data_IF_749962895442
#
_entry.id   IF_749962895442
#
_cell.length_a   1.000
_cell.length_b   1.000
_cell.length_c   1.000
_cell.angle_alpha   90.00
_cell.angle_beta   90.00
_cell.angle_gamma   90.00
#
_symmetry.space_group_name_H-M   'P 1'
#
loop_
_entity.id
_entity.type
_entity.pdbx_description
1 polymer ?
#
# COMPACT_ATOMS: atom_id res chain seq x y z
N UNK A 1 -3.03 17.95 -13.66
CA UNK A 1 -2.78 16.55 -13.30
C UNK A 1 -3.25 16.80 -11.89
N UNK A 2 -4.50 15.76 -11.43
CA UNK A 2 -4.83 16.11 -9.81
C UNK A 2 -3.39 14.99 -9.10
N UNK A 3 -3.06 15.53 -7.85
CA UNK A 3 -1.92 14.86 -7.26
C UNK A 3 -2.16 13.69 -6.87
N UNK A 4 -0.98 12.56 -7.51
CA UNK A 4 -1.42 10.86 -7.55
C UNK A 4 -1.59 10.39 -6.21
N UNK A 5 -0.64 11.23 -5.33
CA UNK A 5 0.05 10.61 -3.81
C UNK A 5 -0.95 10.73 -2.76
N UNK A 6 -1.92 11.41 -3.25
CA UNK A 6 -2.87 11.41 -1.78
C UNK A 6 -3.79 10.36 -1.98
N UNK A 7 -3.86 10.61 -3.44
CA UNK A 7 -5.43 9.82 -4.24
C UNK A 7 -5.08 8.27 -3.75
N UNK A 8 -3.53 7.59 -4.12
CA UNK A 8 -2.53 6.19 -3.83
C UNK A 8 -3.01 6.56 -2.53
N UNK A 9 -2.47 6.84 -1.73
CA UNK A 9 -2.39 6.75 -0.17
C UNK A 9 -3.75 6.59 0.41
N UNK A 10 -4.66 7.67 -0.19
CA UNK A 10 -6.23 7.11 0.61
C UNK A 10 -7.00 6.11 -0.24
N UNK A 11 -6.57 5.08 -1.25
CA UNK A 11 -7.18 3.76 -1.78
C UNK A 11 -6.07 2.90 -0.83
N UNK A 12 -4.81 2.72 -0.27
CA UNK A 12 -4.01 1.53 0.37
C UNK A 12 -4.81 1.84 1.55
N UNK A 13 -4.87 2.85 2.23
CA UNK A 13 -5.50 3.08 3.82
C UNK A 13 -6.84 2.48 3.78
N UNK A 14 -7.74 2.84 2.60
CA UNK A 14 -9.00 1.99 2.79
C UNK A 14 -9.12 0.76 2.41
N UNK A 15 -8.25 0.56 1.38
CA UNK A 15 -8.02 -1.46 1.58
C UNK A 15 -7.61 -1.76 2.63
N UNK A 16 -6.77 -1.28 3.27
CA UNK A 16 -5.82 -1.31 5.06
C UNK A 16 -6.84 -1.92 5.41
N UNK A 17 -7.84 -0.93 5.72
CA UNK A 17 -8.63 -0.63 6.82
C UNK A 17 -10.11 -1.41 6.42
N UNK A 18 -10.50 -2.04 4.84
CA UNK A 18 -11.15 -3.52 4.92
C UNK A 18 -10.86 -4.13 5.39
N UNK A 19 -9.29 -4.86 5.10
CA UNK A 19 -8.56 -5.59 5.58
C UNK A 19 -9.03 -5.98 6.94
N UNK A 20 -8.32 -4.60 7.87
CA UNK A 20 -8.31 -4.72 8.83
C UNK A 20 -9.61 -5.45 9.45
N UNK A 21 -10.71 -4.63 9.12
CA UNK A 21 -11.89 -4.73 9.69
C UNK A 21 -12.82 -6.23 9.49
N UNK A 22 -11.87 -6.89 7.71
CA UNK A 22 -12.15 -8.03 7.98
C UNK A 22 -12.01 -9.60 8.69
N UNK A 23 -10.50 -9.02 9.69
CA UNK A 23 -9.79 -9.63 10.47
C UNK A 23 -10.05 -9.59 11.96
N UNK A 24 -11.16 -8.43 11.91
CA UNK A 24 -11.60 -8.21 12.98
C UNK A 24 -10.33 -7.33 14.11
N UNK A 25 -9.26 -6.59 13.12
CA UNK A 25 -8.45 -5.38 13.75
C UNK A 25 -9.49 -4.24 13.63
N UNK A 26 -9.99 -3.68 14.91
CA UNK A 26 -10.59 -2.57 15.01
C UNK A 26 -9.71 -1.31 15.57
N UNK A 27 -9.55 -0.07 14.86
CA UNK A 27 -9.08 0.82 15.15
C UNK A 27 -7.62 0.78 15.28
N UNK A 28 -7.15 0.41 14.07
CA UNK A 28 -5.47 0.90 13.73
C UNK A 28 -5.39 1.55 13.04
N UNK A 29 -4.85 2.83 13.62
CA UNK A 29 -3.86 3.89 12.60
C UNK A 29 -2.84 3.33 12.34
N UNK A 30 -2.91 3.58 10.69
CA UNK A 30 -2.04 3.46 9.23
C UNK A 30 -1.16 4.36 9.97
N UNK A 31 -0.15 5.37 11.33
CA UNK A 31 0.85 5.88 10.97
C UNK A 31 1.89 5.29 10.11
N UNK A 32 2.37 5.92 8.93
CA UNK A 32 3.14 5.43 7.68
C UNK A 32 4.16 4.88 8.45
N UNK A 33 4.54 4.44 9.85
CA UNK A 33 5.49 3.13 10.01
C UNK A 33 4.79 1.77 10.96
N UNK A 34 3.60 1.95 10.23
CA UNK A 34 2.77 0.41 10.36
C UNK A 34 3.17 -0.30 9.85
N UNK A 35 3.94 -1.91 10.09
CA UNK A 35 4.07 -2.98 9.39
C UNK A 35 3.29 -3.86 9.43
N UNK A 36 2.93 -3.98 8.75
CA UNK A 36 1.12 -4.82 7.85
C UNK A 36 1.83 -5.94 8.21
N UNK A 37 2.69 -6.50 7.28
CA UNK A 37 3.28 -7.75 7.78
C UNK A 37 3.83 -8.38 8.61
N UNK A 38 4.23 -7.35 9.92
CA UNK A 38 4.68 -8.09 11.27
C UNK A 38 3.39 -7.98 11.95
N UNK A 39 2.81 -7.50 11.38
CA UNK A 39 0.86 -7.42 11.79
C UNK A 39 -0.36 -8.28 11.73
N UNK A 40 0.56 -9.20 10.21
CA UNK A 40 -0.49 -10.27 10.01
C UNK A 40 -1.58 -9.65 8.95
N UNK A 41 -1.61 -8.08 9.33
CA UNK A 41 -2.34 -8.01 8.21
C UNK A 41 -2.48 -7.92 6.51
N UNK A 42 -1.27 -8.04 6.31
CA UNK A 42 -1.05 -8.10 4.89
C UNK A 42 0.14 -9.38 4.82
N UNK A 43 -0.12 -10.54 4.03
CA UNK A 43 0.53 -11.16 3.09
C UNK A 43 1.28 -10.98 2.12
N UNK A 44 2.34 -11.92 1.83
CA UNK A 44 3.10 -11.63 0.48
C UNK A 44 1.89 -11.92 -0.74
N UNK A 45 0.96 -12.61 -0.95
CA UNK A 45 -0.15 -12.57 -1.91
C UNK A 45 -0.71 -11.38 -2.03
N UNK A 46 -1.40 -10.90 -0.19
CA UNK A 46 -2.48 -9.56 -0.20
C UNK A 46 -1.48 -8.06 -0.65
N UNK A 47 -0.22 -8.51 -0.54
CA UNK A 47 0.54 -7.47 -0.78
C UNK A 47 0.48 -7.27 -2.84
N UNK A 48 0.70 -8.14 -3.35
CA UNK A 48 0.55 -8.42 -4.77
C UNK A 48 -0.78 -7.87 -5.38
N UNK A 49 -1.73 -8.32 -4.82
CA UNK A 49 -3.18 -7.94 -4.80
C UNK A 49 -3.41 -6.24 -4.64
N UNK A 50 -2.84 -5.65 -3.68
CA UNK A 50 -2.80 -4.16 -3.61
C UNK A 50 -2.53 -3.52 -4.33
N UNK A 51 -0.91 -4.18 -5.11
CA UNK A 51 -0.41 -3.81 -5.87
C UNK A 51 -1.45 -3.71 -7.48
N UNK A 52 -1.72 -5.10 -8.09
CA UNK A 52 -2.39 -5.06 -9.05
C UNK A 52 -3.81 -4.06 -8.82
N UNK A 53 -4.34 -3.83 -7.95
CA UNK A 53 -5.63 -3.28 -7.84
C UNK A 53 -5.08 -1.85 -8.01
N UNK A 54 -4.15 -0.98 -7.52
CA UNK A 54 -3.07 0.12 -7.27
C UNK A 54 -3.13 0.63 -9.23
N UNK A 55 -1.86 -0.65 -9.77
CA UNK A 55 -2.09 -0.62 -11.26
C UNK A 55 -3.35 -0.38 -11.80
N UNK A 56 -4.29 -1.34 -12.11
CA UNK A 56 -5.80 -0.98 -12.41
C UNK A 56 -6.55 0.07 -12.22
N UNK A 57 -6.52 0.65 -10.43
CA UNK A 57 -7.26 1.75 -10.63
C UNK A 57 -6.85 2.64 -11.46
N UNK A 58 -5.64 3.22 -11.05
CA UNK A 58 -4.75 4.17 -11.59
C UNK A 58 -4.01 3.72 -12.61
N UNK A 59 -4.30 3.22 -14.25
CA UNK A 59 -3.62 2.95 -15.38
C UNK A 59 -1.71 3.03 -15.12
N UNK A 60 -1.47 2.75 -13.92
CA UNK A 60 0.35 2.63 -13.36
C UNK A 60 0.43 0.85 -14.32
N UNK A 61 1.92 1.16 -14.12
CA UNK A 61 2.90 -0.12 -14.58
C UNK A 61 3.82 -0.06 -13.67
N UNK A 62 3.69 -0.89 -12.36
CA UNK A 62 4.97 -0.51 -11.17
C UNK A 62 5.90 -1.89 -11.83
N UNK A 63 7.48 -1.57 -11.47
CA UNK A 63 8.29 -2.41 -11.66
C UNK A 63 8.56 -2.72 -10.31
N UNK A 64 8.22 -3.73 -9.96
CA UNK A 64 8.56 -4.65 -8.66
C UNK A 64 9.64 -5.09 -8.84
N UNK A 65 10.32 -5.13 -9.96
CA UNK A 65 11.46 -6.41 -9.95
C UNK A 65 12.66 -6.27 -9.70
N UNK A 66 12.64 -4.70 -9.22
CA UNK A 66 14.21 -4.52 -8.02
C UNK A 66 13.35 -3.96 -7.01
N UNK A 67 12.57 -4.19 -6.55
CA UNK A 67 12.03 -3.42 -5.55
C UNK A 67 12.14 -4.30 -4.03
N UNK A 68 12.43 -3.40 -2.58
CA UNK A 68 12.89 -3.96 -1.74
C UNK A 68 11.86 -4.85 -0.98
N UNK A 69 11.28 -5.96 -0.33
CA UNK A 69 10.06 -6.60 -0.17
C UNK A 69 10.18 -5.55 1.87
N UNK A 70 11.19 -5.20 2.03
CA UNK A 70 11.39 -3.99 3.41
C UNK A 70 10.88 -2.91 3.02
N UNK A 71 11.00 -2.30 1.69
CA UNK A 71 10.36 -0.90 1.81
C UNK A 71 8.86 -1.09 1.19
N UNK A 72 7.89 -1.76 1.15
CA UNK A 72 6.89 -2.08 1.24
C UNK A 72 5.88 -2.60 1.97
N UNK A 73 6.52 -2.91 3.80
CA UNK A 73 5.58 -3.15 4.73
C UNK A 73 5.12 -2.59 5.17
N UNK A 74 5.28 -1.02 4.95
CA UNK A 74 4.51 0.60 5.81
C UNK A 74 3.83 1.15 4.65
N UNK A 75 2.71 2.20 4.93
CA UNK A 75 2.02 2.60 4.55
C UNK A 75 2.97 3.83 3.28
N UNK A 76 3.71 4.79 4.03
CA UNK A 76 4.80 5.30 3.00
C UNK A 76 5.25 4.89 2.82
N UNK A 77 6.03 3.79 2.72
CA UNK A 77 7.26 3.28 2.22
C UNK A 77 6.21 2.22 0.79
N UNK A 78 5.19 1.84 1.22
CA UNK A 78 4.21 1.59 -0.60
C UNK A 78 4.62 2.92 -1.14
N UNK A 79 3.69 3.58 -0.85
CA UNK A 79 2.91 5.12 -1.30
C UNK A 79 4.55 5.84 -1.54
N UNK A 80 5.63 5.52 -1.53
CA UNK A 80 6.80 6.66 -1.97
C UNK A 80 7.38 5.37 -3.20
N UNK A 81 6.87 4.20 -3.13
CA UNK A 81 7.40 3.47 -3.96
C UNK A 81 6.42 3.34 -5.35
N UNK A 82 5.07 3.61 -5.27
CA UNK A 82 4.25 3.91 -5.82
C UNK A 82 4.31 5.41 -6.86
N UNK A 83 4.42 6.15 -6.34
CA UNK A 83 4.67 7.63 -6.78
C UNK A 83 6.47 7.87 -7.51
N UNK A 84 6.96 7.76 -8.59
CA UNK A 84 7.89 8.15 -9.42
C UNK A 84 8.04 9.09 -9.03
N UNK A 85 8.99 9.44 -8.08
CA UNK A 85 9.81 10.66 -7.59
C UNK A 85 9.92 11.89 -8.41
N UNK A 86 9.11 12.70 -9.12
CA UNK A 86 9.21 13.53 -9.69
C UNK A 86 10.87 14.50 -9.28
N UNK A 87 11.84 13.94 -9.32
CA UNK A 87 13.12 14.23 -8.96
C UNK A 87 13.62 15.19 -10.24
#
# INVERSE_FOLDING_TARGET
MPDLGPSVRAFVVETLAQRAAQLGFDGLEFDGSFDFFESGLLDSLGLITLIDAVETQFDLEMDLTGMDPEAFTTVDGLVRSLIPETA
#
